data_IF_592982584581
#
_entry.id   IF_592982584581
#
_cell.length_a   1.000
_cell.length_b   1.000
_cell.length_c   1.000
_cell.angle_alpha   90.00
_cell.angle_beta   90.00
_cell.angle_gamma   90.00
#
_symmetry.space_group_name_H-M   'P 1'
#
loop_
_entity.id
_entity.type
_entity.pdbx_description
1 polymer ?
#
# COMPACT_ATOMS: atom_id res chain seq x y z
N UNK A 1 -16.48 0.88 13.51
CA UNK A 1 -16.23 2.53 13.27
C UNK A 1 -15.28 1.96 11.72
N UNK A 2 -15.63 1.86 10.88
CA UNK A 2 -14.48 1.54 9.56
C UNK A 2 -13.89 2.56 9.44
N UNK A 3 -12.17 2.34 9.75
CA UNK A 3 -11.16 3.30 9.64
C UNK A 3 -10.53 3.27 8.56
N UNK A 4 -10.27 3.98 7.54
CA UNK A 4 -9.56 4.26 6.76
C UNK A 4 -8.45 3.83 6.69
N UNK A 5 -7.63 2.65 5.81
CA UNK A 5 -6.31 2.39 5.22
C UNK A 5 -6.13 2.59 4.05
N UNK A 6 -4.60 2.70 4.14
CA UNK A 6 -3.57 3.33 2.69
C UNK A 6 -2.58 2.66 2.19
N UNK A 7 -2.51 2.71 1.35
CA UNK A 7 -1.21 2.29 0.61
C UNK A 7 -0.60 2.77 -0.13
N UNK A 8 0.66 3.30 -0.52
CA UNK A 8 1.46 4.38 -1.45
C UNK A 8 2.57 4.76 -0.86
N UNK A 9 3.72 5.32 -1.29
CA UNK A 9 4.71 6.30 -1.10
C UNK A 9 4.22 7.31 -0.37
N UNK A 10 5.24 7.78 0.94
CA UNK A 10 5.05 8.50 2.09
C UNK A 10 6.82 8.99 1.80
N UNK A 11 6.71 10.84 1.26
CA UNK A 11 8.12 11.73 1.40
C UNK A 11 8.43 11.20 2.58
N UNK A 12 7.71 10.84 3.89
CA UNK A 12 8.44 11.28 4.90
C UNK A 12 9.47 9.48 5.44
N UNK A 13 9.17 8.33 4.33
CA UNK A 13 9.49 7.06 5.02
C UNK A 13 10.32 6.60 3.86
N UNK A 14 10.41 6.76 2.38
CA UNK A 14 11.66 6.94 1.12
C UNK A 14 11.00 5.38 0.73
N UNK A 15 10.52 4.75 1.20
CA UNK A 15 9.29 3.50 0.40
C UNK A 15 7.71 3.13 0.76
N UNK A 16 7.59 2.38 0.20
CA UNK A 16 5.81 1.99 0.02
C UNK A 16 5.44 2.08 1.35
N UNK A 17 4.37 2.42 2.43
CA UNK A 17 3.78 2.25 3.25
C UNK A 17 2.58 1.79 3.13
N UNK A 18 2.03 0.64 4.05
CA UNK A 18 0.58 -0.02 3.99
C UNK A 18 0.28 0.02 5.60
N UNK A 19 -0.68 0.97 5.92
CA UNK A 19 -1.50 0.97 7.03
C UNK A 19 -2.96 0.38 7.09
N UNK A 20 -3.47 -0.31 8.10
CA UNK A 20 -4.42 -0.37 8.12
C UNK A 20 -5.51 -1.64 6.74
N UNK A 21 -4.56 -2.34 5.95
CA UNK A 21 -4.93 -2.85 4.74
C UNK A 21 -4.48 -4.31 4.66
N UNK A 22 -5.22 -5.54 5.16
CA UNK A 22 -5.22 -6.75 5.06
C UNK A 22 -3.86 -6.63 4.14
N UNK A 23 -2.72 -7.49 4.11
CA UNK A 23 -1.22 -8.00 3.63
C UNK A 23 -1.68 -8.55 2.11
N UNK A 24 -2.75 -9.60 2.21
CA UNK A 24 -2.84 -9.92 0.50
C UNK A 24 -3.47 -8.86 -0.29
N UNK A 25 -4.11 -8.06 0.31
CA UNK A 25 -4.92 -7.02 -0.50
C UNK A 25 -3.43 -6.00 -0.97
N UNK A 26 -2.90 -5.55 -0.05
CA UNK A 26 -1.20 -4.73 -0.51
C UNK A 26 -0.31 -5.81 -1.60
N UNK A 27 -0.33 -6.87 -1.10
CA UNK A 27 0.59 -8.34 -2.26
C UNK A 27 -0.01 -7.80 -3.76
N UNK A 28 -1.51 -7.62 -3.72
CA UNK A 28 -2.08 -8.17 -4.87
C UNK A 28 -1.62 -6.46 -5.76
N UNK A 29 -2.31 -5.35 -4.90
CA UNK A 29 -1.69 -4.06 -5.27
C UNK A 29 -0.21 -3.97 -5.76
N UNK A 30 0.63 -4.17 -5.01
CA UNK A 30 2.42 -4.24 -5.01
C UNK A 30 2.39 -4.56 -6.45
N UNK A 31 2.27 -6.00 -6.35
CA UNK A 31 2.43 -6.51 -8.01
C UNK A 31 1.82 -5.72 -9.39
N UNK A 32 0.51 -5.24 -8.88
CA UNK A 32 0.11 -4.72 -10.11
C UNK A 32 0.61 -3.23 -10.29
N UNK A 33 0.89 -2.61 -9.23
CA UNK A 33 1.93 -1.27 -9.50
C UNK A 33 3.42 -1.62 -9.78
N UNK A 34 3.81 -2.59 -9.91
CA UNK A 34 5.17 -2.85 -9.73
C UNK A 34 5.12 -3.18 -11.58
N UNK A 35 4.06 -3.41 -11.93
CA UNK A 35 4.06 -4.17 -13.64
C UNK A 35 4.03 -2.58 -14.13
N UNK A 36 3.17 -1.42 -13.96
CA UNK A 36 3.55 -0.37 -14.08
C UNK A 36 4.07 1.24 -13.88
N UNK A 37 4.94 0.74 -13.25
CA UNK A 37 6.27 1.48 -12.91
C UNK A 37 7.43 0.87 -13.44
#
# INVERSE_FOLDING_TARGET
MILPGFYGKMPATGDFVARRLPGDFVRIWDRWLAQYI
#
